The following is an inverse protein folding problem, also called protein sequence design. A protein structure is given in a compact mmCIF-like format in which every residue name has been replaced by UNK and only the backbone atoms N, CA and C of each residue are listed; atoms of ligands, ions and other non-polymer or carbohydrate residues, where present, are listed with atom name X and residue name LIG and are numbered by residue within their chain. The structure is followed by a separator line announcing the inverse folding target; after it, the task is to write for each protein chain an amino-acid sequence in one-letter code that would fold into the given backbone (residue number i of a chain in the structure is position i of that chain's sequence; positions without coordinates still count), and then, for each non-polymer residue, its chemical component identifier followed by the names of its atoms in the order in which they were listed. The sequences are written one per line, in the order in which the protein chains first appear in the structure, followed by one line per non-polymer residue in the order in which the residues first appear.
data_IF_679581416074
#
_entry.id   IF_679581416074
#
_cell.length_a   1.000
_cell.length_b   1.000
_cell.length_c   1.000
_cell.angle_alpha   90.00
_cell.angle_beta   90.00
_cell.angle_gamma   90.00
#
_symmetry.space_group_name_H-M   'P 1'
#
loop_
_entity.id
_entity.type
_entity.pdbx_description
1 polymer ?
#
# COMPACT_ATOMS: atom_id res chain seq x y z
N UNK A 1 17.63 42.03 -10.00
CA UNK A 1 16.73 40.75 -10.54
C UNK A 1 15.34 41.26 -10.49
N UNK A 2 15.32 41.39 -12.00
CA UNK A 2 13.89 41.89 -12.74
C UNK A 2 12.87 40.32 -12.13
N UNK A 3 11.52 40.97 -12.24
CA UNK A 3 10.20 40.21 -11.98
C UNK A 3 9.75 39.30 -12.96
N UNK A 4 10.70 38.73 -14.16
CA UNK A 4 10.21 38.24 -15.25
C UNK A 4 11.46 36.94 -14.34
N UNK A 5 12.70 37.62 -14.41
CA UNK A 5 13.11 36.28 -13.76
C UNK A 5 12.81 35.58 -12.93
N UNK A 6 12.40 35.93 -11.60
CA UNK A 6 11.73 35.49 -10.69
C UNK A 6 10.66 34.30 -11.21
N UNK A 7 9.58 35.02 -12.12
CA UNK A 7 8.60 34.33 -12.84
C UNK A 7 8.73 33.26 -13.45
N UNK A 8 9.90 33.19 -14.50
CA UNK A 8 10.52 32.54 -15.46
C UNK A 8 11.15 31.11 -13.93
N UNK A 9 12.10 31.80 -13.82
CA UNK A 9 12.91 30.67 -12.84
C UNK A 9 11.76 29.34 -11.96
N UNK A 10 10.35 30.28 -11.93
CA UNK A 10 9.08 29.63 -10.63
C UNK A 10 8.73 28.41 -11.76
N UNK A 11 8.33 29.48 -12.82
CA UNK A 11 7.72 28.75 -14.06
C UNK A 11 8.69 26.57 -14.82
N UNK A 12 9.69 26.92 -14.92
CA UNK A 12 10.95 26.48 -15.55
C UNK A 12 10.41 24.96 -14.17
N UNK A 13 10.91 25.37 -12.73
CA UNK A 13 11.13 24.06 -12.01
C UNK A 13 10.02 23.78 -11.64
N UNK A 14 8.87 24.01 -11.41
CA UNK A 14 7.74 23.27 -10.85
C UNK A 14 7.34 22.26 -11.34
N UNK A 15 7.35 22.00 -12.49
CA UNK A 15 7.18 20.40 -13.03
C UNK A 15 7.78 19.11 -12.35
N UNK A 16 8.82 19.89 -12.08
CA UNK A 16 10.11 18.45 -11.48
C UNK A 16 9.70 18.76 -10.29
N UNK A 17 9.41 19.65 -9.32
CA UNK A 17 8.96 19.67 -7.87
C UNK A 17 7.57 18.60 -7.65
N UNK A 18 6.75 18.95 -8.20
CA UNK A 18 5.28 18.18 -8.46
C UNK A 18 5.15 16.84 -8.86
N UNK A 19 6.94 16.28 -10.17
CA UNK A 19 6.84 14.76 -10.05
C UNK A 19 7.94 14.48 -8.81
N UNK A 20 8.35 14.81 -8.21
CA UNK A 20 9.13 14.84 -7.03
C UNK A 20 8.00 14.36 -5.75
N UNK A 21 7.09 15.52 -5.43
CA UNK A 21 5.72 15.35 -5.16
C UNK A 21 4.91 14.49 -4.77
N UNK A 22 4.59 13.93 -5.74
CA UNK A 22 4.20 12.89 -6.49
C UNK A 22 4.52 11.61 -6.07
N UNK A 23 5.79 11.75 -6.39
CA UNK A 23 6.19 10.27 -6.33
C UNK A 23 6.92 10.30 -4.65
N UNK A 24 7.09 11.21 -3.63
CA UNK A 24 6.74 11.15 -2.29
C UNK A 24 5.57 10.96 -2.09
N UNK A 25 4.37 11.16 -2.45
CA UNK A 25 3.44 11.47 -2.20
C UNK A 25 3.03 8.98 -2.14
N UNK A 26 3.25 9.16 -3.31
CA UNK A 26 3.51 7.54 -3.62
C UNK A 26 4.31 6.56 -2.51
N UNK A 27 5.55 6.98 -2.24
CA UNK A 27 6.43 6.24 -1.50
C UNK A 27 5.51 6.00 -0.02
N UNK A 28 4.85 7.27 0.40
CA UNK A 28 4.50 7.35 1.73
C UNK A 28 2.80 6.86 1.79
N UNK A 29 2.31 6.57 0.35
CA UNK A 29 0.94 6.19 0.45
C UNK A 29 1.88 4.84 0.45
N UNK A 30 2.13 3.86 -0.20
CA UNK A 30 2.78 2.42 0.19
C UNK A 30 3.58 2.29 1.31
N UNK A 31 3.80 3.11 2.09
CA UNK A 31 3.98 2.97 3.55
C UNK A 31 2.70 3.35 4.59
N UNK A 32 1.46 4.09 4.12
CA UNK A 32 -0.09 3.50 4.40
C UNK A 32 0.10 2.82 5.19
N UNK A 33 -0.28 2.09 6.78
CA UNK A 33 -0.45 0.83 7.17
C UNK A 33 -2.21 0.59 6.82
N UNK A 34 -2.75 0.99 6.30
CA UNK A 34 -4.08 0.33 5.44
C UNK A 34 -4.27 -0.44 4.81
N UNK A 35 -3.47 -1.23 4.08
CA UNK A 35 -3.48 -2.02 3.37
C UNK A 35 -3.61 -3.94 4.54
N UNK A 36 -2.97 -3.79 5.70
CA UNK A 36 -2.62 -4.89 6.79
C UNK A 36 -3.82 -5.17 6.48
N UNK A 37 -5.03 -4.92 6.65
CA UNK A 37 -6.19 -5.85 6.40
C UNK A 37 -7.03 -6.82 5.42
N UNK A 38 -6.25 -5.76 4.26
CA UNK A 38 -6.50 -6.20 2.72
C UNK A 38 -5.59 -7.66 2.55
N UNK A 39 -4.65 -7.35 3.47
CA UNK A 39 -3.40 -8.70 2.71
C UNK A 39 -3.96 -9.79 3.66
N UNK A 40 -3.69 -9.20 4.91
CA UNK A 40 -4.21 -10.03 5.99
C UNK A 40 -5.77 -11.43 5.76
N UNK A 41 -6.60 -10.36 4.67
CA UNK A 41 -7.94 -11.31 4.59
C UNK A 41 -7.74 -12.12 3.02
N UNK A 42 -6.63 -11.71 2.21
CA UNK A 42 -6.46 -12.19 1.27
C UNK A 42 -5.69 -13.37 1.44
N UNK A 43 -4.41 -13.57 2.55
CA UNK A 43 -3.78 -14.72 2.61
C UNK A 43 -4.64 -15.92 3.94
N UNK A 44 -5.96 -15.03 4.45
CA UNK A 44 -6.63 -16.23 4.78
C UNK A 44 -7.52 -16.79 4.50
N UNK A 45 -8.04 -16.39 2.80
CA UNK A 45 -8.67 -17.00 2.14
C UNK A 45 -9.06 -18.31 1.54
N UNK A 46 -7.54 -18.69 1.72
CA UNK A 46 -7.23 -20.01 1.39
C UNK A 46 -7.85 -20.78 2.69
N UNK A 47 -7.29 -20.29 3.76
CA UNK A 47 -7.58 -21.07 5.26
C UNK A 47 -9.02 -20.89 5.41
N UNK A 48 -10.15 -20.09 4.94
CA UNK A 48 -11.50 -19.47 5.49
C UNK A 48 -12.28 -20.53 5.45
N UNK A 49 -12.50 -21.83 4.89
CA UNK A 49 -13.40 -22.81 5.01
C UNK A 49 -12.74 -23.98 5.86
N UNK A 50 -11.27 -23.91 6.07
CA UNK A 50 -10.37 -25.05 6.51
C UNK A 50 -10.95 -24.90 8.08
N UNK A 51 -12.16 -24.86 8.69
CA UNK A 51 -12.49 -24.87 9.68
C UNK A 51 -12.70 -26.34 11.02
N UNK A 52 -11.46 -27.25 9.86
CA UNK A 52 -10.96 -28.72 10.34
C UNK A 52 -9.77 -28.52 10.44
N UNK A 53 -8.77 -28.00 11.58
CA UNK A 53 -7.68 -27.88 11.68
C UNK A 53 -7.07 -29.38 12.43
N UNK A 54 -6.29 -29.85 11.97
CA UNK A 54 -5.67 -30.78 11.95
C UNK A 54 -6.21 -31.52 13.34
N UNK A 55 -6.39 -31.36 14.41
CA UNK A 55 -7.23 -32.10 15.39
C UNK A 55 -8.54 -32.59 15.84
N UNK A 56 -9.73 -31.98 14.68
CA UNK A 56 -10.83 -32.40 14.26
C UNK A 56 -10.99 -33.51 13.19
N UNK A 57 -9.89 -33.33 12.19
CA UNK A 57 -9.56 -34.29 11.20
C UNK A 57 -9.50 -35.58 12.55
N UNK A 58 -8.36 -35.50 12.87
CA UNK A 58 -7.80 -36.51 13.61
C UNK A 58 -8.87 -37.47 14.34
N UNK A 59 -9.51 -36.84 15.41
CA UNK A 59 -11.04 -36.86 16.03
C UNK A 59 -11.82 -37.39 15.47
N UNK A 60 -12.13 -37.69 13.73
CA UNK A 60 -13.21 -38.00 13.40
C UNK A 60 -12.59 -39.58 12.47
N UNK A 61 -11.80 -39.61 12.70
CA UNK A 61 -10.76 -41.01 11.57
C UNK A 61 -11.01 -42.30 13.34
N UNK A 62 -11.06 -41.26 14.39
CA UNK A 62 -10.97 -42.91 15.69
C UNK A 62 -12.40 -42.63 16.26
N UNK A 63 -13.44 -42.77 15.75
CA UNK A 63 -15.03 -42.49 16.12
C UNK A 63 -15.58 -43.39 14.79
#
# INVERSE_FOLDING_TARGET
MDMYSFLRELADSWVLVLLVLFFLGTVLFAYRPGSRQLHDDAAKSIFRHDDKGPQQAAKKEVE
#
